data_IF_788856259707
#
_entry.id   IF_788856259707
#
_cell.length_a   1.000
_cell.length_b   1.000
_cell.length_c   1.000
_cell.angle_alpha   90.00
_cell.angle_beta   90.00
_cell.angle_gamma   90.00
#
_symmetry.space_group_name_H-M   'P 1'
#
loop_
_entity.id
_entity.type
_entity.pdbx_description
1 polymer ?
#
# COMPACT_ATOMS: atom_id res chain seq x y z
N UNK A 1 -9.83 41.28 -77.38
CA UNK A 1 -9.78 41.47 -76.11
C UNK A 1 -9.11 40.52 -74.77
N UNK A 2 -7.35 40.27 -74.40
CA UNK A 2 -7.26 39.31 -74.08
C UNK A 2 -6.98 39.51 -72.55
N UNK A 3 -7.80 38.36 -71.86
CA UNK A 3 -8.06 37.30 -70.89
C UNK A 3 -6.86 36.82 -70.34
N UNK A 4 -5.94 37.55 -69.53
CA UNK A 4 -4.87 36.69 -68.79
C UNK A 4 -5.26 35.82 -68.07
N UNK A 5 -5.01 33.84 -68.35
CA UNK A 5 -4.80 33.04 -67.15
C UNK A 5 -4.33 33.68 -66.28
N UNK A 6 -4.31 33.48 -64.76
CA UNK A 6 -3.14 33.44 -63.90
C UNK A 6 -3.19 31.66 -62.88
N UNK A 7 -1.85 31.23 -63.60
CA UNK A 7 -1.81 30.17 -62.65
C UNK A 7 -1.76 29.48 -61.02
N UNK A 8 -2.47 28.77 -61.11
CA UNK A 8 -2.94 28.35 -59.48
C UNK A 8 -1.77 27.69 -59.33
N UNK A 9 -1.18 28.71 -58.31
CA UNK A 9 0.18 28.41 -57.13
C UNK A 9 -0.06 26.98 -56.33
N UNK A 10 0.19 25.93 -56.52
CA UNK A 10 0.44 24.97 -55.38
C UNK A 10 1.51 25.65 -54.12
N UNK A 11 0.91 25.50 -52.99
CA UNK A 11 1.98 25.71 -52.18
C UNK A 11 2.56 24.19 -51.45
N UNK A 12 3.30 24.01 -51.77
CA UNK A 12 4.43 23.02 -51.22
C UNK A 12 4.67 23.07 -49.77
N UNK A 13 3.67 22.01 -48.45
CA UNK A 13 3.92 22.17 -47.37
C UNK A 13 5.50 21.60 -47.26
N UNK A 14 6.59 22.36 -46.07
CA UNK A 14 7.04 22.30 -46.15
C UNK A 14 7.17 20.56 -44.68
N UNK A 15 8.03 19.57 -45.03
CA UNK A 15 8.30 18.75 -44.15
C UNK A 15 8.92 18.99 -42.78
N UNK A 16 8.47 19.72 -41.75
CA UNK A 16 8.66 19.53 -40.36
C UNK A 16 7.71 18.98 -39.75
N UNK A 17 7.35 18.06 -39.35
CA UNK A 17 6.55 17.28 -38.67
C UNK A 17 7.18 15.34 -38.15
N UNK A 18 8.91 15.54 -38.38
CA UNK A 18 9.40 14.23 -38.37
C UNK A 18 10.10 14.12 -36.93
N UNK A 19 10.48 15.78 -36.87
CA UNK A 19 11.85 15.39 -35.76
C UNK A 19 11.36 15.94 -34.21
N UNK A 20 10.04 15.77 -34.26
CA UNK A 20 9.60 15.99 -32.65
C UNK A 20 9.20 14.65 -31.73
N UNK A 21 9.64 13.42 -32.17
CA UNK A 21 8.93 12.22 -31.54
C UNK A 21 10.70 11.93 -31.11
N UNK A 22 11.99 12.15 -31.59
CA UNK A 22 13.47 11.45 -31.07
C UNK A 22 13.58 12.79 -30.03
N UNK A 23 13.18 14.08 -29.58
CA UNK A 23 13.67 14.94 -28.09
C UNK A 23 12.61 14.21 -27.18
N UNK A 24 11.79 13.22 -27.49
CA UNK A 24 10.99 12.85 -26.14
C UNK A 24 11.71 11.97 -25.64
N UNK A 25 12.23 10.71 -26.66
CA UNK A 25 12.74 10.10 -26.29
C UNK A 25 14.12 9.80 -25.33
N UNK A 26 14.80 11.00 -25.67
CA UNK A 26 15.98 12.02 -25.17
C UNK A 26 16.31 12.43 -23.62
N UNK A 27 14.67 12.87 -23.44
CA UNK A 27 14.19 13.40 -22.24
C UNK A 27 14.30 12.25 -20.71
N UNK A 28 13.87 10.99 -21.00
CA UNK A 28 13.70 10.21 -20.15
C UNK A 28 14.65 9.63 -19.84
N UNK A 29 15.94 9.53 -20.75
CA UNK A 29 17.06 9.21 -20.39
C UNK A 29 17.63 10.08 -19.31
N UNK A 30 17.55 11.25 -19.35
CA UNK A 30 18.38 12.13 -18.46
C UNK A 30 17.82 12.63 -17.41
N UNK A 31 16.55 12.23 -17.26
CA UNK A 31 15.66 12.59 -15.64
C UNK A 31 16.18 11.50 -14.99
N UNK A 32 16.11 10.00 -15.52
CA UNK A 32 16.69 9.03 -14.53
C UNK A 32 18.45 8.73 -14.45
N UNK A 33 18.97 9.29 -15.14
CA UNK A 33 20.11 9.89 -14.68
C UNK A 33 20.45 11.04 -13.13
N UNK A 34 19.51 11.92 -13.37
CA UNK A 34 19.25 12.75 -12.27
C UNK A 34 19.36 12.59 -10.68
N UNK A 35 18.51 11.23 -10.92
CA UNK A 35 18.14 11.00 -9.24
C UNK A 35 19.64 10.32 -8.24
N UNK A 36 20.31 9.82 -8.73
CA UNK A 36 21.80 9.32 -8.14
C UNK A 36 22.30 10.65 -8.16
N UNK A 37 22.69 11.87 -9.30
CA UNK A 37 23.91 12.78 -8.93
C UNK A 37 23.80 13.19 -7.65
N UNK A 38 22.53 13.16 -6.80
CA UNK A 38 23.10 13.87 -5.52
C UNK A 38 23.56 13.06 -4.38
N UNK A 39 24.03 11.77 -4.73
CA UNK A 39 24.81 11.06 -3.60
C UNK A 39 25.96 11.31 -3.46
N UNK A 40 26.43 11.37 -2.60
CA UNK A 40 27.76 11.91 -2.59
C UNK A 40 28.52 10.28 -2.93
N UNK A 41 29.94 10.68 -4.00
CA UNK A 41 30.87 9.70 -4.25
C UNK A 41 31.10 8.95 -3.09
N UNK A 42 31.39 9.12 -2.25
CA UNK A 42 31.88 8.00 -0.69
C UNK A 42 30.89 7.68 0.04
N UNK A 43 29.47 7.37 0.04
CA UNK A 43 28.50 7.08 0.91
C UNK A 43 28.51 5.72 0.60
N UNK A 44 28.64 4.78 1.93
CA UNK A 44 28.46 4.00 2.27
C UNK A 44 27.10 3.35 2.13
N UNK A 45 26.43 1.86 0.89
CA UNK A 45 24.75 1.98 1.76
C UNK A 45 24.98 0.74 2.33
N UNK A 46 23.99 0.86 3.08
CA UNK A 46 23.31 -0.29 3.78
C UNK A 46 21.51 -0.45 3.65
N UNK A 47 20.82 -1.86 3.17
CA UNK A 47 19.60 -2.45 3.21
C UNK A 47 19.50 -2.67 4.25
N UNK A 48 18.26 -2.37 4.86
CA UNK A 48 17.84 -3.02 5.96
C UNK A 48 15.89 -3.16 5.64
N UNK A 49 15.67 -4.77 5.85
CA UNK A 49 15.98 -5.66 6.45
C UNK A 49 17.30 -6.34 5.26
N UNK A 50 18.57 -7.10 6.22
CA UNK A 50 19.63 -7.74 5.07
C UNK A 50 19.25 -8.91 4.62
N UNK A 51 18.25 -9.85 5.13
CA UNK A 51 17.11 -11.06 4.62
C UNK A 51 15.91 -10.23 5.10
N UNK A 52 15.04 -11.35 4.20
CA UNK A 52 13.27 -11.49 4.86
C UNK A 52 13.04 -12.68 4.56
N UNK A 53 12.23 -12.87 5.78
CA UNK A 53 11.39 -14.16 6.06
C UNK A 53 10.10 -13.71 5.44
N UNK A 54 8.99 -14.16 5.11
CA UNK A 54 7.62 -13.98 5.28
C UNK A 54 6.82 -15.72 5.29
N UNK A 55 5.88 -15.62 6.00
CA UNK A 55 5.70 -16.54 6.56
C UNK A 55 3.57 -16.74 5.97
N UNK A 56 3.21 -15.25 5.57
CA UNK A 56 1.62 -15.62 5.32
C UNK A 56 1.43 -14.87 4.13
N UNK A 57 0.49 -15.23 3.05
CA UNK A 57 0.15 -14.23 1.62
C UNK A 57 0.23 -12.17 2.24
N UNK A 58 -0.55 -12.41 3.41
CA UNK A 58 -0.88 -10.93 3.64
C UNK A 58 0.69 -10.10 4.27
N UNK A 59 1.87 -11.00 4.81
CA UNK A 59 2.96 -10.52 5.15
C UNK A 59 3.35 -9.40 4.35
N UNK A 60 4.25 -8.16 4.88
CA UNK A 60 4.70 -7.62 3.91
C UNK A 60 6.24 -7.06 4.76
N UNK A 61 6.94 -6.87 4.51
CA UNK A 61 7.79 -5.90 5.03
C UNK A 61 8.59 -4.80 3.59
N UNK A 62 9.46 -3.75 4.55
CA UNK A 62 9.64 -2.09 3.71
C UNK A 62 10.79 -2.48 3.97
N UNK A 63 11.77 -2.40 2.94
CA UNK A 63 13.08 -2.33 2.11
C UNK A 63 13.17 -0.86 2.57
N UNK A 64 14.43 -0.76 3.56
CA UNK A 64 15.02 0.47 3.80
C UNK A 64 16.05 1.10 2.78
N UNK A 65 16.29 2.12 2.62
CA UNK A 65 18.03 2.21 1.74
C UNK A 65 18.81 3.31 2.58
N UNK A 66 19.93 3.13 3.32
CA UNK A 66 20.63 4.58 4.26
C UNK A 66 21.44 4.49 3.52
N UNK A 67 21.77 5.66 3.07
CA UNK A 67 23.30 6.27 3.12
C UNK A 67 24.08 6.61 4.26
N UNK A 68 25.33 6.32 4.33
CA UNK A 68 26.36 6.59 5.73
C UNK A 68 27.46 7.54 4.57
N UNK A 69 27.20 8.46 4.78
CA UNK A 69 28.21 9.19 4.50
C UNK A 69 29.93 9.64 4.96
N UNK A 70 30.80 10.03 4.86
CA UNK A 70 32.14 10.06 5.00
C UNK A 70 32.11 10.50 6.61
N UNK A 71 31.49 11.86 7.05
CA UNK A 71 31.36 12.58 8.10
C UNK A 71 30.50 11.60 8.90
N UNK A 72 29.96 10.61 8.67
CA UNK A 72 29.21 9.46 9.49
C UNK A 72 27.77 9.94 9.63
N UNK A 73 26.59 10.64 8.85
CA UNK A 73 25.32 11.46 8.79
C UNK A 73 24.86 9.98 8.14
N UNK A 74 23.90 10.18 8.18
CA UNK A 74 22.78 9.25 7.27
C UNK A 74 22.05 9.99 6.83
N UNK A 75 21.43 9.76 5.48
CA UNK A 75 20.96 9.78 4.46
C UNK A 75 19.75 8.69 3.95
N UNK A 76 18.54 9.60 4.14
CA UNK A 76 17.55 8.09 3.58
C UNK A 76 17.81 8.00 2.07
N UNK A 77 17.86 7.10 1.39
CA UNK A 77 18.02 6.75 -0.33
C UNK A 77 16.64 5.79 -0.46
N UNK A 78 15.45 5.41 0.15
CA UNK A 78 14.78 4.58 -0.15
C UNK A 78 13.83 4.46 -1.01
N UNK A 79 13.85 5.89 -1.78
CA UNK A 79 12.94 6.50 -2.53
C UNK A 79 13.68 7.22 -4.10
N UNK A 80 15.32 6.75 -3.56
CA UNK A 80 15.99 7.11 -4.52
C UNK A 80 16.33 5.74 -5.29
N UNK A 81 16.41 4.48 -4.79
CA UNK A 81 16.72 3.04 -5.19
C UNK A 81 15.69 2.97 -6.09
N UNK A 82 16.26 1.71 -6.76
CA UNK A 82 15.43 0.61 -7.44
C UNK A 82 15.16 -0.48 -7.28
N UNK A 83 14.46 -0.95 -7.36
CA UNK A 83 13.82 -2.27 -6.92
C UNK A 83 13.46 -3.36 -8.07
N UNK A 84 13.81 -4.45 -8.02
CA UNK A 84 13.34 -5.64 -8.91
C UNK A 84 13.54 -6.66 -7.47
N UNK A 85 12.64 -8.01 -8.35
CA UNK A 85 12.57 -9.40 -7.38
C UNK A 85 13.24 -9.97 -8.42
N UNK A 86 14.21 -11.44 -8.03
CA UNK A 86 14.56 -12.61 -9.13
C UNK A 86 13.67 -13.85 -9.01
N UNK A 87 12.43 -13.20 -8.29
CA UNK A 87 11.88 -14.66 -7.63
C UNK A 87 10.10 -14.51 -8.09
N UNK A 88 9.43 -15.75 -8.57
CA UNK A 88 8.04 -15.56 -8.26
C UNK A 88 7.58 -15.11 -7.22
N UNK A 89 7.86 -15.27 -5.63
CA UNK A 89 7.39 -15.70 -4.76
C UNK A 89 7.25 -14.71 -4.10
N UNK A 90 7.71 -13.20 -4.29
CA UNK A 90 7.20 -11.82 -4.45
C UNK A 90 7.46 -10.76 -5.17
N UNK A 91 6.85 -9.71 -4.76
CA UNK A 91 7.15 -8.61 -5.61
C UNK A 91 7.69 -7.32 -4.42
N UNK A 92 8.44 -6.45 -5.42
CA UNK A 92 8.80 -5.14 -4.58
C UNK A 92 8.04 -3.96 -5.13
N UNK A 93 7.59 -3.22 -4.63
CA UNK A 93 6.79 -1.88 -5.02
C UNK A 93 7.95 -0.99 -5.35
N UNK A 94 7.98 0.24 -6.79
CA UNK A 94 9.03 1.47 -6.47
C UNK A 94 9.12 2.12 -5.35
N UNK A 95 8.46 2.13 -4.17
CA UNK A 95 8.51 2.61 -3.16
C UNK A 95 9.58 1.39 -1.72
N UNK A 96 9.78 0.15 -2.74
CA UNK A 96 10.57 -0.94 -1.47
C UNK A 96 9.18 -2.04 -0.37
N UNK A 97 8.04 -1.50 -1.01
CA UNK A 97 7.51 -2.47 -0.17
C UNK A 97 7.61 -3.83 -1.05
N UNK A 98 7.76 -4.86 0.32
CA UNK A 98 7.94 -6.46 -0.40
C UNK A 98 6.26 -7.12 0.06
N UNK A 99 6.07 -7.81 -0.97
CA UNK A 99 4.46 -8.13 -1.30
C UNK A 99 4.92 -9.34 -1.57
N UNK A 100 3.94 -10.56 -0.79
CA UNK A 100 3.79 -11.96 -1.30
C UNK A 100 3.22 -12.30 -2.30
N UNK A 101 3.74 -13.11 -3.50
CA UNK A 101 2.75 -13.22 -4.47
C UNK A 101 2.44 -14.98 -4.29
N UNK A 102 3.73 -16.04 -3.50
CA UNK A 102 3.38 -17.24 -3.43
C UNK A 102 4.65 -17.45 -2.95
N UNK A 103 5.10 -18.88 -2.71
CA UNK A 103 5.81 -19.77 -1.58
C UNK A 103 6.87 -19.86 -2.95
N UNK A 104 8.26 -19.91 -1.98
CA UNK A 104 9.07 -19.89 -2.71
C UNK A 104 10.63 -18.93 -2.14
N UNK A 105 11.98 -19.48 -2.93
CA UNK A 105 13.12 -18.14 -2.30
C UNK A 105 13.31 -17.61 -3.92
N UNK A 106 14.34 -16.85 -2.87
CA UNK A 106 14.93 -15.84 -4.15
C UNK A 106 16.33 -14.52 -3.14
N UNK A 107 16.07 -13.67 -4.19
CA UNK A 107 16.32 -12.17 -3.53
C UNK A 107 15.74 -11.03 -4.39
N UNK A 108 15.69 -10.01 -3.41
CA UNK A 108 15.17 -8.93 -4.05
C UNK A 108 16.69 -7.80 -4.40
N UNK A 109 16.64 -7.15 -5.31
CA UNK A 109 17.42 -6.58 -5.71
C UNK A 109 17.35 -5.14 -5.37
N UNK A 110 18.42 -4.87 -4.98
CA UNK A 110 18.11 -2.99 -4.88
C UNK A 110 19.28 -2.37 -5.49
N UNK A 111 19.39 -1.70 -6.27
CA UNK A 111 20.48 -0.64 -7.12
C UNK A 111 20.07 1.17 -6.29
N UNK A 112 21.12 1.58 -5.91
CA UNK A 112 21.84 2.84 -5.96
C UNK A 112 22.81 3.09 -6.99
N UNK A 113 22.15 4.09 -8.21
CA UNK A 113 23.71 4.26 -8.62
C UNK A 113 23.74 2.93 -9.67
N UNK A 114 25.46 3.04 -9.44
CA UNK A 114 26.25 1.41 -9.91
C UNK A 114 26.19 0.87 -9.24
N UNK A 115 25.98 0.66 -8.05
CA UNK A 115 25.95 -0.62 -6.72
C UNK A 115 24.18 -0.96 -6.85
N UNK A 116 24.83 -2.11 -6.49
CA UNK A 116 23.98 -3.27 -6.16
C UNK A 116 23.74 -4.22 -5.19
N UNK A 117 22.97 -4.24 -4.46
CA UNK A 117 22.85 -5.40 -3.33
C UNK A 117 21.54 -6.17 -3.36
N UNK A 118 21.90 -7.82 -3.22
CA UNK A 118 20.78 -8.72 -3.28
C UNK A 118 20.90 -8.73 -1.48
N UNK A 119 19.40 -8.64 -1.09
CA UNK A 119 18.49 -9.20 -0.35
C UNK A 119 17.95 -10.70 -0.44
N UNK A 120 18.31 -11.49 0.38
CA UNK A 120 17.72 -12.73 0.39
C UNK A 120 16.45 -13.14 1.12
N UNK A 121 15.77 -13.49 0.04
CA UNK A 121 14.01 -13.57 0.25
C UNK A 121 13.48 -14.83 0.36
N UNK A 122 12.89 -15.23 1.73
CA UNK A 122 11.95 -16.78 1.92
C UNK A 122 11.19 -16.34 2.00
N UNK A 123 9.58 -17.17 1.42
CA UNK A 123 8.23 -17.50 1.64
C UNK A 123 7.90 -18.44 1.53
N UNK A 124 7.88 -18.88 3.00
CA UNK A 124 7.19 -20.19 3.53
C UNK A 124 5.95 -20.06 4.16
N UNK A 125 4.91 -19.76 3.12
CA UNK A 125 3.44 -20.13 3.21
C UNK A 125 3.29 -21.18 4.72
N UNK A 126 2.41 -21.00 5.48
CA UNK A 126 1.87 -21.87 6.36
C UNK A 126 0.66 -22.69 5.32
N UNK A 127 0.10 -23.83 5.67
CA UNK A 127 -0.97 -24.56 5.30
C UNK A 127 -2.23 -23.71 5.39
N UNK A 128 -2.27 -23.57 7.01
CA UNK A 128 -3.44 -22.66 6.96
C UNK A 128 -3.37 -21.07 7.16
N UNK A 129 -3.66 -20.31 6.32
CA UNK A 129 -3.64 -18.98 6.56
C UNK A 129 -3.96 -18.20 7.80
N UNK A 130 -3.62 -17.73 8.45
CA UNK A 130 -3.68 -16.51 9.31
C UNK A 130 -5.10 -15.76 9.13
N UNK A 131 -6.27 -16.53 10.37
CA UNK A 131 -7.62 -15.62 9.89
C UNK A 131 -7.00 -13.86 10.07
N UNK A 132 -8.10 -12.81 9.09
CA UNK A 132 -8.26 -11.76 9.47
C UNK A 132 -8.24 -11.30 10.74
N UNK A 133 -6.88 -10.49 11.36
CA UNK A 133 -6.82 -10.29 12.52
C UNK A 133 -7.82 -8.85 13.07
N UNK A 134 -8.79 -9.12 14.25
CA UNK A 134 -9.66 -8.38 14.14
C UNK A 134 -8.84 -6.98 14.97
N UNK A 135 -7.77 -7.41 16.06
CA UNK A 135 -7.52 -6.16 16.61
C UNK A 135 -5.96 -5.64 15.72
N UNK A 136 -5.45 -6.37 15.22
CA UNK A 136 -4.48 -6.00 14.09
C UNK A 136 -4.61 -5.50 13.05
N UNK A 137 -5.92 -5.88 12.49
CA UNK A 137 -6.12 -5.58 10.94
C UNK A 137 -7.27 -4.48 11.25
N UNK A 138 -8.76 -5.35 11.64
CA UNK A 138 -9.61 -4.32 11.29
C UNK A 138 -9.75 -3.20 12.03
N UNK A 139 -9.42 -3.25 13.70
CA UNK A 139 -9.73 -2.05 14.34
C UNK A 139 -8.68 -0.98 13.88
N UNK A 140 -7.23 -0.86 13.44
CA UNK A 140 -6.78 0.32 12.89
C UNK A 140 -7.23 0.93 11.67
N UNK A 141 -7.66 0.01 11.45
CA UNK A 141 -8.46 0.18 9.84
C UNK A 141 -9.56 1.13 9.81
N UNK A 142 -10.28 0.74 11.03
CA UNK A 142 -11.46 1.71 11.38
C UNK A 142 -11.24 2.93 11.90
N UNK A 143 -10.09 2.98 12.60
CA UNK A 143 -9.42 4.22 12.95
C UNK A 143 -8.76 4.72 11.65
N UNK A 144 -7.83 4.34 11.12
CA UNK A 144 -7.53 5.06 9.79
C UNK A 144 -8.64 6.19 9.04
N UNK A 145 -9.49 5.06 8.85
CA UNK A 145 -10.95 5.59 7.51
C UNK A 145 -11.36 6.39 8.92
N UNK A 146 -11.07 6.95 9.99
CA UNK A 146 -12.12 7.93 10.84
C UNK A 146 -13.72 7.33 11.58
N UNK A 147 -13.79 6.25 11.57
CA UNK A 147 -14.88 5.69 11.67
C UNK A 147 -14.76 5.72 13.44
N UNK A 148 -13.94 5.39 14.29
CA UNK A 148 -13.85 5.54 15.15
C UNK A 148 -13.11 6.77 15.93
N UNK A 149 -13.40 8.02 15.44
CA UNK A 149 -13.02 9.16 15.72
C UNK A 149 -14.06 10.09 16.40
N UNK A 150 -13.74 11.29 17.07
CA UNK A 150 -14.31 11.55 18.31
C UNK A 150 -15.41 12.44 17.37
N UNK A 151 -15.76 12.68 15.96
CA UNK A 151 -16.59 13.12 15.90
C UNK A 151 -17.88 12.61 15.55
N UNK A 152 -17.48 11.39 15.23
CA UNK A 152 -18.68 10.13 14.72
C UNK A 152 -18.56 8.86 16.07
N UNK A 153 -18.25 7.60 15.53
CA UNK A 153 -18.46 6.81 16.49
C UNK A 153 -17.51 6.53 17.64
N UNK A 154 -16.22 6.87 17.71
CA UNK A 154 -15.51 7.45 18.89
C UNK A 154 -15.89 8.49 19.78
N UNK A 155 -16.88 9.31 19.82
CA UNK A 155 -17.87 10.23 20.54
C UNK A 155 -17.95 9.47 22.15
N UNK A 156 -17.95 9.83 23.26
CA UNK A 156 -18.34 9.01 24.23
C UNK A 156 -19.89 8.75 24.39
N UNK A 157 -20.76 9.24 23.46
CA UNK A 157 -22.26 9.04 23.36
C UNK A 157 -22.34 8.10 21.67
N UNK A 158 -21.42 7.93 21.32
CA UNK A 158 -20.92 7.72 19.73
C UNK A 158 -22.09 8.77 18.71
N UNK A 159 -23.09 8.05 17.96
CA UNK A 159 -23.57 8.72 16.97
C UNK A 159 -24.57 7.54 16.24
N UNK A 160 -26.03 7.90 16.30
CA UNK A 160 -26.64 7.24 15.60
C UNK A 160 -27.06 5.61 16.53
N UNK A 161 -26.86 5.20 17.49
CA UNK A 161 -27.15 4.13 18.18
C UNK A 161 -25.44 3.49 17.89
N UNK A 162 -25.14 3.70 17.64
CA UNK A 162 -23.60 2.85 17.42
C UNK A 162 -22.49 3.85 18.17
N UNK A 163 -21.47 3.01 18.89
CA UNK A 163 -20.00 3.32 19.87
C UNK A 163 -19.26 2.65 19.36
N UNK A 164 -17.90 2.78 18.98
CA UNK A 164 -16.37 2.73 18.79
C UNK A 164 -15.60 3.00 19.74
N UNK A 165 -15.24 2.59 20.80
CA UNK A 165 -13.46 3.01 21.26
C UNK A 165 -13.02 4.25 20.89
N UNK A 166 -12.34 5.67 21.26
CA UNK A 166 -11.73 6.24 20.43
C UNK A 166 -10.64 5.91 19.93
N UNK A 167 -10.42 5.72 19.23
CA UNK A 167 -9.27 5.14 18.25
C UNK A 167 -8.66 4.19 18.17
N UNK A 168 -9.84 3.03 18.45
CA UNK A 168 -9.89 1.47 18.87
C UNK A 168 -8.90 1.45 20.51
N UNK A 169 -9.02 2.03 21.40
CA UNK A 169 -8.44 2.13 22.39
C UNK A 169 -8.71 0.99 23.23
N UNK A 170 -9.89 0.39 22.72
CA UNK A 170 -10.82 -0.61 23.66
C UNK A 170 -11.72 -1.78 21.96
N UNK A 171 -10.10 -2.27 22.38
CA UNK A 171 -10.66 -3.57 21.33
C UNK A 171 -11.51 -4.56 21.56
N UNK A 172 -12.30 -4.63 23.07
CA UNK A 172 -12.71 -6.03 23.63
C UNK A 172 -14.53 -5.51 23.29
N UNK A 173 -14.30 -3.99 23.85
CA UNK A 173 -15.70 -2.85 23.64
C UNK A 173 -16.15 -2.38 22.21
N UNK A 174 -15.21 -2.67 21.43
CA UNK A 174 -15.20 -2.26 19.64
C UNK A 174 -16.06 -3.90 19.05
N UNK A 175 -15.10 -4.76 19.40
CA UNK A 175 -15.72 -5.95 19.05
C UNK A 175 -17.23 -6.20 19.47
N UNK A 176 -17.35 -5.84 20.58
CA UNK A 176 -19.26 -6.49 21.12
C UNK A 176 -19.75 -5.20 20.58
N UNK A 177 -19.66 -4.02 20.19
CA UNK A 177 -20.36 -3.08 19.40
C UNK A 177 -20.56 -3.47 18.05
N UNK A 178 -19.96 -3.85 18.09
CA UNK A 178 -20.06 -4.44 16.07
C UNK A 178 -20.45 -5.76 15.65
N UNK A 179 -20.02 -6.81 16.98
CA UNK A 179 -20.42 -8.36 16.76
C UNK A 179 -21.75 -8.30 17.15
N UNK A 180 -22.55 -7.88 18.87
CA UNK A 180 -23.29 -8.27 19.59
C UNK A 180 -24.37 -7.44 19.80
N UNK A 181 -23.64 -5.79 19.39
CA UNK A 181 -24.87 -4.87 19.83
C UNK A 181 -25.93 -4.84 19.16
N UNK A 182 -26.87 -4.13 19.49
CA UNK A 182 -27.97 -4.19 18.45
C UNK A 182 -28.96 -5.46 17.16
N UNK A 183 -28.46 -6.59 18.02
CA UNK A 183 -28.62 -8.01 17.62
C UNK A 183 -27.62 -8.09 16.05
N UNK A 184 -26.60 -7.89 16.67
CA UNK A 184 -25.67 -7.89 15.61
C UNK A 184 -25.70 -7.49 13.80
N UNK A 185 -26.65 -6.47 14.13
CA UNK A 185 -27.00 -5.74 12.73
C UNK A 185 -26.10 -5.04 11.91
N UNK A 186 -24.59 -4.80 12.67
CA UNK A 186 -23.62 -3.86 12.19
C UNK A 186 -22.98 -4.70 10.88
N UNK A 187 -22.79 -6.55 11.63
CA UNK A 187 -21.79 -6.91 10.65
C UNK A 187 -22.92 -8.14 10.33
N UNK A 188 -22.23 -9.00 9.05
CA UNK A 188 -22.59 -9.91 8.61
C UNK A 188 -22.21 -11.04 7.82
N UNK A 189 -21.66 -12.20 8.68
CA UNK A 189 -20.98 -12.88 8.15
C UNK A 189 -21.10 -14.34 6.97
N UNK A 190 -22.89 -13.90 6.26
CA UNK A 190 -23.42 -14.84 5.36
C UNK A 190 -23.52 -13.65 4.05
N UNK A 191 -23.46 -12.60 4.39
CA UNK A 191 -23.61 -11.97 3.05
C UNK A 191 -22.73 -10.35 3.77
N UNK A 192 -21.21 -10.50 3.85
CA UNK A 192 -20.86 -9.05 3.96
C UNK A 192 -21.30 -7.70 3.27
N UNK A 193 -21.28 -8.17 1.99
CA UNK A 193 -21.53 -6.84 1.34
C UNK A 193 -23.14 -5.85 1.82
N UNK A 194 -23.57 -6.95 2.18
CA UNK A 194 -24.57 -6.34 3.71
C UNK A 194 -24.83 -6.10 4.51
N UNK A 195 -23.67 -5.44 5.21
CA UNK A 195 -23.59 -5.63 6.34
C UNK A 195 -23.36 -4.00 6.49
N UNK A 196 -23.81 -3.25 7.57
CA UNK A 196 -23.78 -1.64 7.60
C UNK A 196 -22.33 -1.39 7.64
N UNK A 197 -21.66 -2.16 8.30
CA UNK A 197 -19.86 -1.59 8.45
C UNK A 197 -19.75 -1.82 7.32
N UNK A 198 -19.88 -2.14 6.19
CA UNK A 198 -19.43 -1.93 4.90
C UNK A 198 -20.00 -0.81 4.01
N UNK A 199 -21.52 -0.92 4.08
CA UNK A 199 -22.74 -0.30 3.23
C UNK A 199 -22.38 1.34 3.09
N UNK A 200 -22.67 1.88 4.96
CA UNK A 200 -22.62 3.05 5.27
C UNK A 200 -20.93 3.46 4.63
N UNK A 201 -19.54 3.30 5.02
CA UNK A 201 -18.84 3.67 4.97
C UNK A 201 -17.89 3.70 3.29
N UNK A 202 -18.99 2.68 2.39
CA UNK A 202 -18.73 2.97 1.23
C UNK A 202 -19.96 3.59 0.11
N UNK A 203 -20.40 4.31 1.10
CA UNK A 203 -21.45 5.69 0.75
C UNK A 203 -22.41 4.53 0.06
N UNK A 204 -22.99 3.39 0.13
CA UNK A 204 -24.28 2.47 -0.57
C UNK A 204 -25.45 2.45 0.14
N UNK A 205 -25.24 3.22 1.59
CA UNK A 205 -26.55 3.67 2.37
C UNK A 205 -26.25 4.78 2.75
N UNK A 206 -27.23 6.01 3.40
CA UNK A 206 -27.03 7.26 3.96
C UNK A 206 -26.28 6.95 4.97
N UNK A 207 -25.34 7.76 5.38
CA UNK A 207 -24.06 7.82 6.47
C UNK A 207 -23.84 9.36 6.55
N UNK A 208 -23.60 9.86 7.21
CA UNK A 208 -23.34 11.49 7.56
C UNK A 208 -21.92 11.53 7.79
N UNK A 209 -21.28 10.74 7.94
CA UNK A 209 -19.71 10.48 8.01
C UNK A 209 -19.54 10.52 6.33
N UNK A 210 -20.02 10.18 5.23
CA UNK A 210 -19.84 10.46 4.02
C UNK A 210 -19.25 8.95 3.68
N UNK A 211 -18.83 8.67 2.28
CA UNK A 211 -17.37 7.87 2.05
C UNK A 211 -16.71 7.81 2.54
N UNK A 212 -16.03 6.50 3.42
CA UNK A 212 -14.61 6.70 4.17
C UNK A 212 -13.66 5.94 3.18
N UNK A 213 -14.11 5.03 2.56
CA UNK A 213 -12.87 4.30 1.35
C UNK A 213 -13.69 3.82 0.15
N UNK A 214 -12.69 3.09 -0.72
CA UNK A 214 -13.09 2.50 -1.84
C UNK A 214 -13.56 1.22 -2.07
N UNK A 215 -14.58 0.77 -2.32
CA UNK A 215 -14.75 -0.47 -3.17
C UNK A 215 -13.63 -1.90 -2.94
N UNK A 216 -12.11 -1.24 -3.55
CA UNK A 216 -11.67 -1.57 -3.97
C UNK A 216 -10.25 -1.38 -2.84
N UNK A 217 -10.42 -1.17 -1.60
CA UNK A 217 -9.33 -1.17 -0.96
C UNK A 217 -9.29 -1.53 -0.19
N UNK A 218 -8.19 -1.96 0.09
CA UNK A 218 -7.63 -3.12 1.34
C UNK A 218 -8.63 -3.10 2.53
N UNK A 219 -8.91 -2.02 3.38
CA UNK A 219 -9.89 -1.70 4.11
C UNK A 219 -11.24 -3.20 3.97
N UNK A 220 -12.28 -2.81 2.53
CA UNK A 220 -12.68 -3.22 2.31
C UNK A 220 -12.90 -4.17 2.04
N UNK A 221 -11.36 -4.94 1.62
CA UNK A 221 -11.06 -6.14 1.21
C UNK A 221 -11.05 -7.15 2.76
N UNK A 222 -9.97 -6.22 3.65
CA UNK A 222 -10.08 -7.43 5.02
C UNK A 222 -11.61 -7.08 6.06
N UNK A 223 -12.27 -6.32 5.59
CA UNK A 223 -13.65 -6.47 6.50
C UNK A 223 -14.76 -7.05 5.69
N UNK A 224 -14.61 -7.68 4.69
CA UNK A 224 -15.42 -8.49 3.91
C UNK A 224 -14.68 -9.80 4.44
N UNK A 225 -13.54 -10.28 3.76
CA UNK A 225 -13.27 -11.57 4.50
C UNK A 225 -13.25 -11.64 6.19
N UNK A 226 -12.79 -10.96 7.00
CA UNK A 226 -13.26 -10.81 8.71
C UNK A 226 -14.44 -11.52 8.45
N UNK A 227 -15.40 -10.99 7.96
CA UNK A 227 -16.85 -11.27 7.78
C UNK A 227 -17.22 -12.77 7.32
N UNK A 228 -16.25 -13.31 6.23
CA UNK A 228 -16.69 -14.32 5.95
C UNK A 228 -15.94 -15.46 6.63
N UNK A 229 -15.10 -14.97 7.47
CA UNK A 229 -14.33 -16.11 8.34
C UNK A 229 -15.18 -15.89 9.47
N UNK A 230 -16.27 -15.43 9.73
CA UNK A 230 -17.31 -16.01 11.09
C UNK A 230 -17.04 -14.79 12.01
N UNK A 231 -16.64 -13.61 11.52
CA UNK A 231 -16.25 -13.00 12.80
C UNK A 231 -15.56 -13.12 14.02
N UNK A 232 -14.24 -13.90 13.75
CA UNK A 232 -13.29 -14.52 14.60
C UNK A 232 -13.09 -13.32 15.49
N UNK A 233 -12.74 -13.13 16.81
CA UNK A 233 -11.97 -12.53 17.22
C UNK A 233 -10.56 -13.21 18.18
N UNK A 234 -9.69 -12.30 17.93
CA UNK A 234 -8.49 -13.16 17.99
C UNK A 234 -8.22 -13.69 19.27
N UNK A 235 -7.51 -14.94 18.82
CA UNK A 235 -6.96 -15.55 20.52
C UNK A 235 -5.69 -14.71 21.10
N UNK A 236 -5.49 -14.85 21.93
CA UNK A 236 -4.68 -14.19 23.00
C UNK A 236 -3.70 -13.73 22.02
N UNK A 237 -2.59 -12.73 22.65
CA UNK A 237 -2.18 -12.17 22.13
C UNK A 237 -0.71 -12.88 22.13
N UNK A 238 0.20 -12.97 20.93
CA UNK A 238 1.36 -13.81 20.77
C UNK A 238 2.15 -13.11 21.43
N UNK A 239 3.13 -13.57 22.86
CA UNK A 239 3.65 -12.57 23.52
C UNK A 239 4.71 -12.38 23.17
N UNK A 240 5.52 -11.06 23.02
CA UNK A 240 7.03 -10.75 22.38
C UNK A 240 7.71 -11.79 23.22
N UNK A 241 8.58 -12.52 22.43
CA UNK A 241 9.50 -13.37 23.62
C UNK A 241 10.98 -12.21 24.31
N UNK A 242 10.61 -11.63 23.19
CA UNK A 242 12.35 -11.10 23.62
C UNK A 242 12.25 -10.05 22.54
N UNK A 243 12.96 -8.28 22.95
CA UNK A 243 13.02 -7.49 22.16
C UNK A 243 15.03 -7.04 22.23
N UNK A 244 15.83 -7.08 21.35
CA UNK A 244 16.83 -6.84 21.06
C UNK A 244 16.96 -5.66 20.67
N UNK A 245 17.68 -4.51 20.88
CA UNK A 245 18.00 -3.15 20.85
C UNK A 245 19.41 -3.00 20.44
#
# INVERSE_FOLDING_TARGET
MIWKQRPIGVRLLSPIIVLASLACVLALDTYAADRNARIPRRTQIVVTPDSIDLHSVRDTRQLLVTGILTDGSEIDLTHLAEYSSNTSACDVTETGLVQVRGQGSGALMVRIGHRRMAIDVNVELAEVEQPVSFKHEIVPLLSLNGCSDIRCHGAPSGKGGFRLSLWGSDESFDYEQLVRDAFGRRTNAVDPDNSLVLQKPLARVSHIGGQRFSEESLTATLLRTWQEQGLVNDVDATSVKSLSV
#
